data_IF_363269926905
#
_entry.id   IF_363269926905
#
_cell.length_a   1.000
_cell.length_b   1.000
_cell.length_c   1.000
_cell.angle_alpha   90.00
_cell.angle_beta   90.00
_cell.angle_gamma   90.00
#
_symmetry.space_group_name_H-M   'P 1'
#
loop_
_entity.id
_entity.type
_entity.pdbx_description
1 polymer ?
#
# COMPACT_ATOMS: atom_id res chain seq x y z
N UNK A 1 16.84 -3.65 -0.29
CA UNK A 1 16.28 -5.25 -0.69
C UNK A 1 14.34 -5.40 -0.72
N UNK A 2 13.89 -4.33 0.13
CA UNK A 2 12.62 -4.68 0.53
C UNK A 2 11.50 -4.10 0.20
N UNK A 3 12.18 -2.30 -0.30
CA UNK A 3 11.38 -1.35 -0.86
C UNK A 3 10.76 -0.33 0.04
N UNK A 4 11.04 -0.57 1.46
CA UNK A 4 10.60 -0.04 2.65
C UNK A 4 11.57 1.12 3.15
N UNK A 5 11.09 2.29 3.80
CA UNK A 5 11.49 3.28 3.77
C UNK A 5 12.54 3.07 4.98
N UNK A 6 13.78 3.70 4.38
CA UNK A 6 15.07 3.36 5.15
C UNK A 6 15.19 4.29 6.53
N UNK A 7 15.19 3.85 7.82
CA UNK A 7 14.65 4.35 8.83
C UNK A 7 16.37 4.98 9.89
N UNK A 8 17.82 5.02 8.76
CA UNK A 8 18.71 5.29 9.27
C UNK A 8 18.51 6.61 8.08
N UNK A 9 17.69 6.54 7.21
CA UNK A 9 17.61 8.08 6.62
C UNK A 9 16.62 9.12 7.20
N UNK A 10 15.93 8.23 7.91
CA UNK A 10 14.32 8.84 8.55
C UNK A 10 15.03 9.67 9.80
N UNK A 11 16.16 8.93 10.48
CA UNK A 11 16.88 9.50 11.87
C UNK A 11 17.48 10.44 11.39
N UNK A 12 18.21 10.32 10.10
CA UNK A 12 19.07 11.72 9.20
C UNK A 12 18.69 12.91 9.02
N UNK A 13 17.06 13.11 9.06
CA UNK A 13 16.57 14.05 8.43
C UNK A 13 15.05 14.33 9.73
N UNK A 14 15.66 13.40 10.60
CA UNK A 14 14.88 14.53 11.67
C UNK A 14 14.85 15.42 12.75
N UNK A 15 14.15 16.76 12.31
CA UNK A 15 14.63 17.99 13.21
C UNK A 15 13.64 17.90 14.01
N UNK A 16 13.75 19.09 14.79
CA UNK A 16 12.71 19.44 16.26
C UNK A 16 11.63 20.15 15.37
N UNK A 17 11.44 20.45 13.97
CA UNK A 17 10.51 20.69 13.26
C UNK A 17 9.23 19.23 13.05
N UNK A 18 9.90 18.27 12.47
CA UNK A 18 9.27 17.47 12.84
C UNK A 18 8.07 16.90 13.19
N UNK A 19 6.89 17.01 12.24
CA UNK A 19 5.00 16.48 13.10
C UNK A 19 5.22 15.00 13.00
N UNK A 20 5.44 14.85 11.29
CA UNK A 20 5.13 13.52 11.44
C UNK A 20 5.88 12.55 10.39
N UNK A 21 5.96 11.18 11.04
CA UNK A 21 6.37 10.37 9.51
C UNK A 21 5.33 9.50 8.90
N UNK A 22 5.23 9.36 7.86
CA UNK A 22 4.29 8.75 6.93
C UNK A 22 5.50 7.18 6.32
N UNK A 23 5.33 6.34 7.39
CA UNK A 23 5.86 4.84 6.42
C UNK A 23 4.50 4.38 5.55
N UNK A 24 5.25 3.92 4.47
CA UNK A 24 4.14 3.13 3.36
C UNK A 24 4.97 1.31 3.80
N UNK A 25 3.84 1.00 3.79
CA UNK A 25 3.92 -0.39 3.85
C UNK A 25 4.04 -1.20 2.46
N UNK A 26 5.10 -1.26 1.70
CA UNK A 26 4.70 -1.21 -0.06
C UNK A 26 4.77 -2.65 0.25
N UNK A 27 4.03 -3.31 -0.84
CA UNK A 27 3.71 -4.33 -1.72
C UNK A 27 2.69 -5.21 -0.23
N UNK A 28 2.40 -4.33 0.74
CA UNK A 28 1.94 -5.46 1.86
C UNK A 28 2.78 -6.06 2.97
N UNK A 29 4.00 -5.49 2.72
CA UNK A 29 4.91 -5.49 3.49
C UNK A 29 5.29 -4.39 4.47
N UNK A 30 5.02 -4.90 5.85
CA UNK A 30 5.33 -3.86 7.01
C UNK A 30 6.58 -3.10 7.05
N UNK A 31 6.60 -2.16 7.67
CA UNK A 31 7.80 -1.62 7.77
C UNK A 31 8.09 -1.86 9.59
N UNK A 32 9.56 -1.52 9.47
CA UNK A 32 10.33 -1.86 11.06
C UNK A 32 9.03 -1.07 12.16
N UNK A 33 8.26 -1.11 12.42
CA UNK A 33 7.37 -0.65 13.43
C UNK A 33 8.20 -0.38 14.93
N UNK A 34 8.59 -1.37 15.55
CA UNK A 34 9.67 -0.98 16.66
C UNK A 34 10.26 -0.08 16.41
N UNK A 35 11.07 0.27 15.65
CA UNK A 35 12.07 1.38 15.76
C UNK A 35 11.28 2.40 15.42
N UNK A 36 10.59 2.87 14.77
CA UNK A 36 9.82 3.76 14.17
C UNK A 36 9.36 4.31 15.20
N UNK A 37 8.08 3.25 16.40
CA UNK A 37 7.40 3.58 17.48
C UNK A 37 8.87 4.32 18.51
N UNK A 38 9.74 3.75 18.58
CA UNK A 38 11.09 3.89 19.24
C UNK A 38 11.67 5.76 18.99
N UNK A 39 12.03 5.53 17.97
CA UNK A 39 12.42 7.00 17.03
C UNK A 39 11.28 8.03 17.55
N UNK A 40 9.88 7.81 17.63
CA UNK A 40 8.79 8.82 17.47
C UNK A 40 8.80 9.11 19.30
N UNK A 41 8.81 8.51 20.03
CA UNK A 41 8.67 8.39 21.33
C UNK A 41 10.08 9.14 21.54
N UNK A 42 10.77 9.02 21.14
CA UNK A 42 12.36 10.10 21.41
C UNK A 42 12.30 11.39 20.53
N UNK A 43 11.55 11.59 19.55
CA UNK A 43 11.62 13.05 19.07
C UNK A 43 10.35 13.66 18.87
N UNK A 44 9.49 13.07 19.58
CA UNK A 44 7.51 13.65 20.03
C UNK A 44 7.36 14.13 18.12
N UNK A 45 7.29 13.09 17.39
CA UNK A 45 6.55 13.34 16.21
C UNK A 45 5.95 12.00 15.89
N UNK A 46 4.60 12.23 15.18
CA UNK A 46 3.53 10.81 15.16
C UNK A 46 3.83 9.97 13.95
N UNK A 47 3.25 9.22 14.06
CA UNK A 47 3.51 7.96 12.92
C UNK A 47 2.07 7.70 12.19
N UNK A 48 2.04 8.20 11.15
CA UNK A 48 0.46 8.13 10.27
C UNK A 48 1.13 6.54 9.02
N UNK A 49 0.93 5.56 9.49
CA UNK A 49 1.03 4.43 8.61
C UNK A 49 -0.15 4.91 7.33
N UNK A 50 1.00 4.53 5.95
CA UNK A 50 0.35 4.11 4.93
C UNK A 50 0.01 2.74 4.58
N UNK A 51 -1.04 2.68 5.01
CA UNK A 51 -1.36 0.72 5.16
C UNK A 51 -2.33 0.54 4.25
N UNK A 52 -2.12 1.29 2.42
CA UNK A 52 -2.78 1.45 1.45
C UNK A 52 -2.93 -0.13 0.74
N UNK A 53 -1.37 -0.38 0.68
CA UNK A 53 -1.46 -1.68 0.39
C UNK A 53 -1.32 -3.13 1.74
N UNK A 54 -1.50 -2.56 2.61
CA UNK A 54 -1.14 -3.71 3.78
C UNK A 54 -2.44 -4.57 4.38
N UNK A 55 -3.88 -4.31 3.99
CA UNK A 55 -4.56 -4.37 4.42
C UNK A 55 -4.57 -6.32 4.49
N UNK A 56 -4.59 -6.20 6.04
CA UNK A 56 -4.88 -7.91 6.88
C UNK A 56 -3.16 -8.76 7.01
N UNK A 57 -1.93 -7.52 6.31
CA UNK A 57 -0.74 -7.89 6.58
C UNK A 57 -0.57 -7.98 8.21
N UNK A 58 0.20 -8.81 9.02
CA UNK A 58 0.92 -9.06 10.35
C UNK A 58 2.41 -7.97 10.68
N UNK A 59 2.48 -7.86 11.10
CA UNK A 59 3.66 -7.33 12.36
C UNK A 59 3.92 -8.08 13.66
N UNK A 60 5.01 -8.97 13.80
CA UNK A 60 5.64 -9.34 15.21
C UNK A 60 3.94 -10.32 15.88
N UNK A 61 3.44 -10.72 14.90
CA UNK A 61 2.32 -11.31 15.27
C UNK A 61 0.29 -10.49 15.82
N UNK A 62 0.63 -9.15 15.25
CA UNK A 62 -0.14 -8.17 15.36
C UNK A 62 -0.51 -7.60 14.21
N UNK A 63 -1.56 -7.03 13.84
CA UNK A 63 -2.24 -6.52 12.82
C UNK A 63 -1.89 -5.23 12.25
N UNK A 64 -1.33 -4.93 10.92
CA UNK A 64 -1.39 -3.27 10.99
C UNK A 64 -2.48 -2.72 11.20
N UNK A 65 -2.24 -1.66 11.54
CA UNK A 65 -3.25 -1.12 11.99
C UNK A 65 -3.33 -0.78 13.68
N UNK A 66 -2.88 -1.66 14.36
CA UNK A 66 -2.62 -1.75 15.51
C UNK A 66 -0.92 -0.92 16.21
N UNK A 67 -0.47 -0.34 15.79
CA UNK A 67 0.97 0.36 15.77
C UNK A 67 1.09 2.18 15.90
N UNK A 68 0.67 2.71 14.54
CA UNK A 68 0.89 4.07 14.36
C UNK A 68 -0.20 4.97 15.65
N UNK A 69 0.01 6.23 15.49
CA UNK A 69 -1.30 7.40 15.85
C UNK A 69 -2.48 7.16 14.57
N UNK A 70 -2.01 6.87 13.51
CA UNK A 70 -3.34 6.33 12.68
C UNK A 70 -2.72 5.84 11.52
N UNK A 71 -3.37 4.81 11.54
CA UNK A 71 -3.23 4.07 10.28
C UNK A 71 -4.16 4.05 9.19
N UNK A 72 -3.87 4.66 7.80
CA UNK A 72 -4.78 4.28 6.50
C UNK A 72 -4.46 4.03 5.47
N UNK A 73 -5.55 2.94 5.19
CA UNK A 73 -6.48 2.08 4.60
C UNK A 73 -7.17 2.70 2.98
N UNK A 74 -6.85 1.66 2.17
CA UNK A 74 -7.51 2.10 0.70
C UNK A 74 -8.61 0.61 0.50
N UNK A 75 -9.88 0.41 0.02
CA UNK A 75 -10.28 -0.34 -0.54
C UNK A 75 -10.94 0.32 -2.16
N UNK A 76 -9.92 0.49 -2.57
CA UNK A 76 -9.77 1.11 -4.14
C UNK A 76 -10.18 -0.33 -5.07
N UNK A 77 -10.59 -0.23 -6.27
CA UNK A 77 -10.58 -1.17 -7.35
C UNK A 77 -9.59 -2.97 -7.13
N UNK A 78 -8.16 -2.04 -7.34
CA UNK A 78 -6.80 -2.68 -7.43
C UNK A 78 -6.49 -3.63 -6.12
N UNK A 79 -7.42 -2.93 -4.76
CA UNK A 79 -6.95 -3.52 -3.54
C UNK A 79 -6.90 -4.77 -3.22
N UNK A 80 -6.36 -5.45 -2.18
CA UNK A 80 -6.35 -6.94 -2.14
C UNK A 80 -8.38 -7.29 -1.94
N UNK A 81 -8.61 -6.08 -0.64
CA UNK A 81 -10.20 -5.97 -1.01
C UNK A 81 -10.76 -4.75 -1.21
N UNK A 82 -11.50 -4.49 -2.24
CA UNK A 82 -12.20 -3.40 -2.46
C UNK A 82 -13.56 -3.23 -1.92
N UNK A 83 -14.17 -1.86 -1.93
CA UNK A 83 -15.40 -1.70 -1.96
C UNK A 83 -15.75 -0.68 -3.28
N UNK A 84 -15.39 -0.95 -4.72
CA UNK A 84 -15.05 0.03 -5.55
C UNK A 84 -14.19 1.45 -5.21
N UNK A 85 -14.99 2.44 -4.49
CA UNK A 85 -14.44 3.20 -4.11
C UNK A 85 -14.58 3.33 -2.51
N UNK A 86 -13.13 3.47 -1.76
CA UNK A 86 -13.29 3.84 -0.24
C UNK A 86 -11.91 3.52 0.20
N UNK A 87 -11.86 3.91 1.81
CA UNK A 87 -10.98 3.51 2.53
C UNK A 87 -11.12 3.58 4.29
N UNK A 88 -10.44 3.66 5.18
CA UNK A 88 -10.45 3.56 6.62
C UNK A 88 -8.89 4.57 6.73
N UNK A 89 -9.76 4.97 8.12
CA UNK A 89 -8.58 5.25 9.05
C UNK A 89 -9.00 4.81 10.23
N UNK A 90 -7.58 4.08 11.13
CA UNK A 90 -7.56 3.47 12.59
C UNK A 90 -6.88 4.32 13.10
N UNK A 91 -7.27 4.46 14.52
CA UNK A 91 -7.09 5.28 15.69
C UNK A 91 -7.02 4.82 17.03
N UNK A 92 -6.55 5.18 17.75
CA UNK A 92 -6.36 4.90 19.37
C UNK A 92 -7.10 5.83 19.93
N UNK A 93 -7.00 7.34 19.13
CA UNK A 93 -7.61 8.78 19.84
C UNK A 93 -9.13 8.92 19.72
N UNK A 94 -10.04 8.70 20.20
CA UNK A 94 -11.43 8.58 20.47
C UNK A 94 -11.96 10.27 20.24
N UNK A 95 -10.93 11.05 20.01
CA UNK A 95 -11.55 12.76 20.24
C UNK A 95 -10.83 12.94 18.55
N UNK A 96 -10.04 12.46 18.54
CA UNK A 96 -9.36 12.57 16.87
C UNK A 96 -10.14 11.95 16.25
N UNK A 97 -10.73 10.72 16.29
CA UNK A 97 -11.27 9.71 15.76
C UNK A 97 -12.98 10.57 15.33
N UNK A 98 -13.56 11.11 16.11
CA UNK A 98 -14.77 12.17 16.23
C UNK A 98 -14.93 13.44 15.38
N UNK A 99 -13.51 13.77 15.67
CA UNK A 99 -13.25 14.75 14.35
C UNK A 99 -12.77 14.62 13.10
N UNK A 100 -12.39 13.94 12.75
CA UNK A 100 -12.53 12.83 11.48
C UNK A 100 -13.25 12.05 11.02
N UNK A 101 -14.71 12.19 11.42
CA UNK A 101 -16.09 11.27 11.57
C UNK A 101 -16.79 12.84 11.10
N UNK A 102 -16.57 14.08 11.86
CA UNK A 102 -17.70 15.07 11.85
C UNK A 102 -16.86 15.44 10.10
N UNK A 103 -15.43 15.46 10.26
CA UNK A 103 -14.44 16.00 8.64
C UNK A 103 -15.03 15.60 7.11
N UNK A 104 -15.24 13.68 7.49
CA UNK A 104 -16.12 13.21 6.28
C UNK A 104 -17.26 13.74 5.50
N UNK A 105 -17.91 14.33 6.51
CA UNK A 105 -19.35 14.43 5.99
C UNK A 105 -19.32 15.68 6.10
N UNK A 106 -18.52 17.02 5.56
CA UNK A 106 -18.98 18.71 5.51
C UNK A 106 -18.86 19.06 6.50
N UNK A 107 -17.65 18.70 8.12
CA UNK A 107 -17.73 19.15 8.85
C UNK A 107 -19.15 19.23 9.89
N UNK A 108 -20.43 18.52 9.84
CA UNK A 108 -21.49 18.65 10.43
C UNK A 108 -21.84 18.15 11.71
N UNK A 109 -21.67 18.57 12.93
CA UNK A 109 -21.56 17.97 14.21
C UNK A 109 -22.43 17.13 14.62
N UNK A 110 -23.71 16.79 13.82
CA UNK A 110 -24.99 15.45 13.84
C UNK A 110 -24.09 14.46 12.57
N UNK A 111 -24.46 12.93 13.29
CA UNK A 111 -24.45 12.35 12.67
C UNK A 111 -25.85 11.83 11.39
N UNK A 112 -25.50 11.58 10.30
CA UNK A 112 -26.44 11.14 9.68
C UNK A 112 -27.72 10.59 9.83
N UNK A 113 -27.02 9.20 10.77
CA UNK A 113 -27.51 7.95 11.50
C UNK A 113 -28.72 8.64 11.79
N UNK A 114 -28.95 10.04 13.18
CA UNK A 114 -29.75 10.53 13.84
C UNK A 114 -30.68 11.27 12.81
N UNK A 115 -30.40 11.08 11.82
CA UNK A 115 -31.57 11.82 10.73
C UNK A 115 -32.50 10.46 10.44
N UNK A 116 -32.37 9.31 10.09
CA UNK A 116 -33.16 8.44 9.93
C UNK A 116 -33.71 7.45 11.17
N UNK A 117 -33.65 8.01 12.39
CA UNK A 117 -34.26 7.59 13.42
C UNK A 117 -35.32 8.82 13.90
N UNK A 118 -36.47 8.60 13.28
CA UNK A 118 -37.08 9.42 13.17
C UNK A 118 -37.20 10.74 13.85
N UNK A 119 -36.42 11.41 14.31
CA UNK A 119 -36.72 12.86 14.63
C UNK A 119 -35.91 13.73 13.40
N UNK A 120 -37.16 13.89 12.55
CA UNK A 120 -36.91 14.66 11.14
C UNK A 120 -35.97 16.32 11.74
N UNK A 121 -34.80 16.43 12.03
CA UNK A 121 -34.39 17.86 13.00
C UNK A 121 -33.47 18.37 11.19
N UNK A 122 -34.89 19.33 10.58
CA UNK A 122 -33.95 19.79 9.72
C UNK A 122 -32.80 20.57 10.36
N UNK A 123 -32.35 21.05 11.44
CA UNK A 123 -31.13 21.73 11.73
C UNK A 123 -30.09 21.03 12.39
N UNK A 124 -29.15 21.64 11.40
CA UNK A 124 -27.69 21.26 11.79
C UNK A 124 -26.81 22.42 11.86
N UNK A 125 -25.73 22.04 12.20
CA UNK A 125 -24.51 23.15 12.50
C UNK A 125 -23.68 23.03 11.55
N UNK A 126 -22.57 23.62 11.36
CA UNK A 126 -21.04 23.38 10.63
C UNK A 126 -19.59 23.67 11.50
N UNK A 127 -19.25 22.95 12.18
CA UNK A 127 -18.55 23.20 13.41
C UNK A 127 -17.05 22.90 13.05
N UNK A 128 -16.76 23.12 11.82
CA UNK A 128 -15.26 22.83 11.01
C UNK A 128 -15.31 22.83 9.49
N UNK A 129 -14.46 22.93 8.80
CA UNK A 129 -14.57 23.07 7.56
C UNK A 129 -14.01 21.24 7.38
N UNK A 130 -15.13 20.41 5.88
CA UNK A 130 -15.13 19.28 6.23
C UNK A 130 -15.38 18.64 4.39
N UNK A 131 -15.20 17.45 4.05
CA UNK A 131 -14.92 16.96 2.97
C UNK A 131 -16.21 16.25 2.66
N UNK A 132 -16.59 15.91 1.43
CA UNK A 132 -17.04 14.95 1.17
C UNK A 132 -16.99 13.56 1.14
N UNK A 133 -16.26 12.90 2.32
CA UNK A 133 -15.61 11.60 2.24
C UNK A 133 -16.29 10.16 2.23
N UNK A 134 -17.93 10.85 2.78
CA UNK A 134 -18.55 8.97 3.50
C UNK A 134 -18.60 8.52 2.14
N UNK A 135 -18.53 7.25 2.81
CA UNK A 135 -18.64 5.61 2.03
C UNK A 135 -20.23 5.75 1.93
N UNK A 136 -20.28 5.41 0.79
CA UNK A 136 -22.00 4.73 0.57
C UNK A 136 -22.55 3.74 0.77
N UNK A 137 -24.12 3.20 1.13
CA UNK A 137 -24.38 1.94 1.88
C UNK A 137 -23.75 0.91 0.51
N UNK A 138 -23.94 1.25 -0.67
CA UNK A 138 -23.76 0.16 -1.72
C UNK A 138 -22.41 -0.37 -1.62
N UNK A 139 -21.24 0.60 -1.44
CA UNK A 139 -19.74 0.60 -1.50
C UNK A 139 -19.52 0.01 -0.35
N UNK A 140 -20.22 0.19 0.75
CA UNK A 140 -20.29 -0.32 2.51
C UNK A 140 -20.85 -1.65 1.96
N UNK A 141 -22.01 -1.83 1.73
CA UNK A 141 -22.22 -3.43 1.02
C UNK A 141 -21.07 -4.61 0.35
N UNK A 142 -20.86 -4.04 -0.45
CA UNK A 142 -19.52 -4.63 -1.25
C UNK A 142 -18.21 -4.44 -0.18
N UNK A 143 -18.08 -3.63 0.33
CA UNK A 143 -17.11 -4.03 1.67
C UNK A 143 -17.18 -5.39 1.95
N UNK A 144 -18.07 -5.41 2.99
CA UNK A 144 -18.50 -6.47 3.92
C UNK A 144 -18.33 -7.97 3.35
N UNK A 145 -19.12 -7.92 2.15
CA UNK A 145 -18.77 -9.18 1.20
C UNK A 145 -17.65 -9.59 0.74
N UNK A 146 -16.51 -8.58 0.42
CA UNK A 146 -15.03 -8.58 0.34
C UNK A 146 -14.16 -9.00 1.08
N UNK A 147 -14.66 -8.46 2.61
CA UNK A 147 -13.83 -8.54 3.95
C UNK A 147 -14.27 -10.03 4.28
N UNK A 148 -15.44 -11.06 4.26
CA UNK A 148 -15.39 -12.03 4.19
C UNK A 148 -14.93 -13.34 3.63
N UNK A 149 -13.98 -12.57 2.82
CA UNK A 149 -13.64 -13.60 1.79
C UNK A 149 -11.95 -13.27 1.59
N UNK A 150 -10.95 -12.48 2.46
CA UNK A 150 -10.35 -11.65 2.85
C UNK A 150 -8.66 -12.43 2.99
N UNK A 151 -9.35 -14.25 3.66
CA UNK A 151 -8.50 -14.89 3.83
C UNK A 151 -8.15 -15.97 2.78
N UNK A 152 -9.15 -15.93 1.77
CA UNK A 152 -9.08 -16.84 0.69
C UNK A 152 -8.28 -15.78 -0.50
N UNK A 153 -8.31 -14.55 -0.27
CA UNK A 153 -7.40 -14.08 -1.51
C UNK A 153 -6.22 -13.92 -0.92
N UNK A 154 -5.87 -13.66 0.62
CA UNK A 154 -4.70 -13.64 0.92
C UNK A 154 -3.90 -14.76 0.93
N UNK A 155 -4.27 -16.30 1.03
CA UNK A 155 -4.01 -17.56 0.44
C UNK A 155 -3.59 -17.98 -0.59
N UNK A 156 -4.46 -17.37 -2.06
CA UNK A 156 -4.43 -17.37 -3.31
C UNK A 156 -3.46 -16.24 -3.62
N UNK A 157 -3.13 -15.13 -3.27
CA UNK A 157 -1.96 -14.38 -3.55
C UNK A 157 -0.89 -14.79 -3.01
N UNK A 158 -0.11 -15.00 -1.67
CA UNK A 158 0.53 -16.14 -1.16
C UNK A 158 0.91 -17.09 -2.20
N UNK A 159 0.02 -17.95 -2.40
CA UNK A 159 0.43 -19.04 -3.16
C UNK A 159 1.24 -18.59 -4.59
N UNK A 160 0.84 -17.44 -5.12
CA UNK A 160 1.28 -17.01 -6.21
C UNK A 160 2.53 -16.75 -6.16
N UNK A 161 2.72 -15.73 -4.89
CA UNK A 161 4.52 -15.33 -4.88
C UNK A 161 5.43 -16.19 -4.46
N UNK A 162 4.74 -17.21 -3.54
CA UNK A 162 5.50 -18.34 -3.75
C UNK A 162 6.04 -19.22 -5.16
N UNK A 163 5.24 -19.39 -5.92
CA UNK A 163 5.28 -20.34 -7.37
C UNK A 163 6.25 -19.07 -7.92
N UNK A 164 5.92 -17.73 -7.98
CA UNK A 164 7.22 -17.08 -8.59
C UNK A 164 8.71 -17.03 -8.10
N UNK A 165 8.67 -16.44 -6.69
CA UNK A 165 9.69 -16.84 -5.93
C UNK A 165 10.90 -18.06 -5.71
N UNK A 166 10.23 -19.18 -6.31
CA UNK A 166 10.46 -20.16 -6.31
C UNK A 166 11.02 -20.48 -7.82
N UNK A 167 10.49 -19.95 -9.07
CA UNK A 167 10.96 -19.74 -10.10
C UNK A 167 11.70 -19.23 -10.20
N UNK A 168 12.26 -17.71 -9.60
CA UNK A 168 13.28 -17.13 -9.86
C UNK A 168 14.23 -16.55 -9.13
N UNK A 169 14.33 -17.97 -8.23
CA UNK A 169 15.46 -17.68 -7.05
C UNK A 169 16.56 -18.30 -8.22
N UNK A 170 17.68 -17.31 -7.74
CA UNK A 170 18.91 -17.70 -8.39
C UNK A 170 19.16 -16.93 -9.92
N UNK A 171 18.10 -16.43 -10.49
CA UNK A 171 18.54 -15.54 -11.66
C UNK A 171 19.19 -14.51 -11.68
N UNK A 172 20.29 -14.44 -12.74
CA UNK A 172 21.18 -13.25 -12.75
C UNK A 172 20.63 -11.35 -12.91
N UNK A 173 19.57 -11.60 -13.92
CA UNK A 173 19.10 -10.33 -14.14
C UNK A 173 17.91 -9.59 -13.79
N UNK A 174 16.73 -10.93 -13.05
CA UNK A 174 15.61 -10.58 -12.16
C UNK A 174 15.45 -11.25 -11.12
N UNK A 175 15.57 -10.37 -9.97
CA UNK A 175 15.99 -10.02 -9.04
C UNK A 175 14.72 -10.17 -8.06
N UNK A 176 13.89 -11.16 -7.45
CA UNK A 176 12.56 -10.87 -6.04
C UNK A 176 13.06 -9.71 -5.24
N UNK A 177 11.88 -9.02 -4.66
CA UNK A 177 11.86 -8.73 -3.78
C UNK A 177 11.97 -9.41 -2.48
N UNK A 178 12.88 -9.51 -1.27
CA UNK A 178 13.07 -9.89 -0.25
C UNK A 178 11.48 -9.84 0.99
N UNK A 179 10.98 -10.81 0.50
CA UNK A 179 9.43 -10.39 1.43
C UNK A 179 9.34 -12.17 2.08
N UNK A 180 8.75 -11.71 3.78
CA UNK A 180 8.55 -12.92 3.97
C UNK A 180 6.95 -13.07 4.01
N UNK A 181 6.64 -14.03 3.18
CA UNK A 181 4.76 -13.88 2.47
C UNK A 181 3.81 -14.61 3.59
N UNK A 182 4.52 -15.34 5.26
CA UNK A 182 3.81 -15.85 5.53
C UNK A 182 3.00 -14.81 7.01
N UNK A 183 3.36 -13.86 6.97
CA UNK A 183 2.75 -12.66 7.60
C UNK A 183 2.37 -11.58 6.29
N UNK A 184 2.99 -11.59 5.60
CA UNK A 184 2.56 -10.15 4.35
C UNK A 184 0.61 -10.33 3.39
N UNK A 185 0.04 -9.19 3.58
CA UNK A 185 -0.69 -9.68 2.37
C UNK A 185 -0.66 -8.80 1.57
N UNK A 186 -0.21 -10.17 0.22
CA UNK A 186 0.40 -9.31 -0.82
C UNK A 186 -0.26 -8.68 -1.89
N UNK A 187 0.16 -7.49 -1.80
CA UNK A 187 -0.71 -6.27 -2.91
C UNK A 187 -0.21 -6.51 -3.93
N UNK A 188 0.95 -6.42 -4.37
CA UNK A 188 1.86 -6.43 -5.68
C UNK A 188 2.84 -7.67 -5.66
N UNK A 189 3.33 -7.88 -7.05
CA UNK A 189 4.78 -8.91 -6.84
C UNK A 189 5.90 -7.64 -7.28
N UNK A 190 6.83 -7.81 -7.14
CA UNK A 190 7.75 -6.74 -8.16
C UNK A 190 8.96 -7.82 -7.89
N UNK A 191 9.51 -7.28 -9.59
CA UNK A 191 11.33 -8.00 -9.48
C UNK A 191 11.70 -6.70 -9.72
N UNK A 192 13.43 -6.51 -9.57
CA UNK A 192 14.22 -5.45 -9.91
C UNK A 192 14.54 -5.87 -11.26
N UNK A 193 14.87 -5.58 -12.15
CA UNK A 193 15.96 -5.74 -13.73
C UNK A 193 16.58 -4.99 -13.74
N UNK A 194 17.87 -4.64 -13.44
CA UNK A 194 18.66 -3.22 -13.37
C UNK A 194 19.01 -3.48 -14.82
N UNK A 195 19.02 -2.40 -14.95
CA UNK A 195 19.53 -1.94 -16.47
C UNK A 195 18.62 -2.20 -17.59
N UNK A 196 17.95 -3.40 -17.77
CA UNK A 196 16.89 -3.90 -18.51
C UNK A 196 15.21 -3.91 -18.38
N UNK A 197 15.12 -2.97 -17.47
CA UNK A 197 13.55 -2.91 -17.24
C UNK A 197 12.59 -2.37 -18.22
N UNK A 198 12.97 -1.65 -19.47
CA UNK A 198 12.22 -1.33 -20.25
C UNK A 198 12.18 -2.38 -21.55
N UNK A 199 12.90 -3.13 -21.47
CA UNK A 199 13.31 -4.55 -22.50
C UNK A 199 12.71 -5.48 -21.98
N UNK A 200 12.84 -5.78 -20.59
CA UNK A 200 11.70 -6.83 -19.85
C UNK A 200 10.79 -6.57 -20.40
N UNK A 201 9.74 -5.58 -19.67
CA UNK A 201 8.29 -4.77 -19.87
C UNK A 201 7.58 -5.45 -21.49
N UNK A 202 8.86 -4.74 -22.66
CA UNK A 202 8.32 -5.02 -23.67
C UNK A 202 8.10 -6.02 -24.02
N UNK A 203 9.41 -6.92 -23.80
CA UNK A 203 8.99 -8.76 -24.22
C UNK A 203 7.80 -9.47 -23.81
N UNK A 204 7.87 -8.77 -22.21
CA UNK A 204 6.08 -10.01 -21.76
C UNK A 204 4.89 -9.15 -22.07
N UNK A 205 4.91 -8.06 -22.71
CA UNK A 205 3.81 -6.78 -23.28
C UNK A 205 3.57 -8.15 -24.93
N UNK A 206 4.72 -8.12 -25.45
CA UNK A 206 4.48 -8.65 -26.68
C UNK A 206 4.37 -10.54 -26.88
N UNK A 207 4.30 -10.62 -24.93
CA UNK A 207 3.71 -11.76 -24.97
C UNK A 207 2.24 -12.09 -24.48
N UNK A 208 1.56 -11.18 -24.14
CA UNK A 208 0.06 -10.95 -23.54
C UNK A 208 0.23 -10.71 -22.27
N UNK A 209 1.77 -9.97 -21.65
CA UNK A 209 1.32 -10.27 -20.61
C UNK A 209 1.61 -8.81 -19.76
N UNK A 210 0.54 -8.20 -18.97
CA UNK A 210 0.84 -6.86 -18.63
C UNK A 210 1.65 -6.65 -17.40
N UNK A 211 2.19 -5.47 -17.53
CA UNK A 211 3.39 -5.31 -16.74
C UNK A 211 2.92 -4.11 -15.71
N UNK A 212 3.66 -3.60 -14.97
CA UNK A 212 3.29 -2.30 -14.43
C UNK A 212 5.13 -1.90 -13.50
N UNK A 213 4.87 -0.06 -13.68
CA UNK A 213 6.05 0.35 -12.51
C UNK A 213 5.03 0.93 -11.51
N UNK A 214 4.89 0.45 -9.92
CA UNK A 214 4.75 1.01 -9.11
C UNK A 214 5.74 1.28 -8.09
N UNK A 215 6.37 2.58 -8.12
CA UNK A 215 5.72 3.62 -8.81
C UNK A 215 7.18 4.56 -9.14
N UNK A 216 6.68 5.61 -9.73
CA UNK A 216 7.88 6.63 -10.78
C UNK A 216 7.74 7.49 -9.05
N UNK A 217 9.11 7.65 -8.98
CA UNK A 217 9.44 8.35 -7.66
C UNK A 217 8.53 10.04 -7.89
N UNK A 218 8.31 10.32 -6.45
CA UNK A 218 7.14 11.40 -6.83
C UNK A 218 8.02 12.44 -6.60
N UNK A 219 9.32 13.04 -6.51
CA UNK A 219 10.54 13.88 -6.28
C UNK A 219 10.75 14.26 -7.71
N UNK A 220 10.51 13.06 -8.89
CA UNK A 220 10.74 13.57 -10.45
C UNK A 220 9.47 14.51 -10.50
N UNK A 221 8.31 14.19 -10.18
CA UNK A 221 7.36 14.52 -10.82
C UNK A 221 7.20 15.91 -10.67
N UNK A 222 7.17 17.23 -12.10
CA UNK A 222 6.74 18.43 -12.24
C UNK A 222 6.23 19.16 -10.85
N UNK A 223 5.33 18.92 -10.19
CA UNK A 223 4.93 19.33 -9.09
C UNK A 223 5.30 19.24 -7.53
N UNK A 224 6.09 18.22 -7.29
CA UNK A 224 7.13 17.99 -6.83
C UNK A 224 8.57 18.01 -6.22
N UNK A 225 9.04 18.46 -8.14
CA UNK A 225 10.43 18.89 -8.15
C UNK A 225 10.85 19.83 -7.18
N UNK A 226 9.32 21.34 -7.45
CA UNK A 226 10.33 22.13 -6.24
C UNK A 226 10.27 21.84 -4.72
N UNK A 227 10.09 20.69 -4.16
CA UNK A 227 10.13 20.83 -2.87
C UNK A 227 11.54 19.66 -2.62
N UNK A 228 11.95 19.45 -3.30
CA UNK A 228 12.69 18.43 -3.61
C UNK A 228 14.64 18.97 -3.36
N UNK A 229 14.28 19.01 -1.86
CA UNK A 229 15.64 19.86 -1.41
C UNK A 229 16.97 18.96 -0.96
N UNK A 230 16.47 17.51 -1.49
CA UNK A 230 17.81 16.86 -1.23
C UNK A 230 17.97 15.67 -2.15
N UNK A 231 19.25 15.10 -2.80
CA UNK A 231 19.22 13.90 -3.34
C UNK A 231 18.22 12.52 -3.00
N UNK A 232 18.21 12.02 -3.89
CA UNK A 232 17.54 10.21 -3.37
C UNK A 232 17.88 9.29 -4.41
N UNK A 233 19.38 9.37 -4.53
CA UNK A 233 19.87 8.57 -5.42
C UNK A 233 19.41 6.70 -5.32
N UNK A 234 18.81 6.22 -4.21
CA UNK A 234 18.30 5.21 -4.09
C UNK A 234 16.96 5.13 -4.47
N UNK A 235 16.56 5.64 -4.33
CA UNK A 235 15.14 5.74 -4.82
C UNK A 235 15.00 6.20 -6.30
N UNK A 236 15.58 6.93 -7.24
CA UNK A 236 16.22 7.54 -8.18
C UNK A 236 16.44 5.80 -9.32
N UNK A 237 17.50 5.30 -8.37
CA UNK A 237 17.88 4.17 -9.39
C UNK A 237 16.74 3.19 -9.24
N UNK A 238 16.25 2.80 -8.17
CA UNK A 238 15.16 1.65 -7.78
C UNK A 238 13.75 1.78 -8.79
N UNK A 239 13.16 3.19 -9.07
CA UNK A 239 12.08 2.90 -9.78
C UNK A 239 12.64 2.37 -11.45
N UNK A 240 13.64 2.89 -11.72
CA UNK A 240 14.32 2.78 -13.07
C UNK A 240 14.42 1.16 -12.95
N UNK A 241 14.23 0.32 -12.00
CA UNK A 241 15.00 -1.06 -12.03
C UNK A 241 12.91 -1.92 -11.82
N UNK A 242 12.10 -1.32 -11.32
CA UNK A 242 11.12 -2.12 -10.85
C UNK A 242 9.96 -2.58 -11.73
N UNK A 243 10.00 -3.70 -11.34
CA UNK A 243 8.84 -4.28 -12.63
C UNK A 243 7.75 -4.92 -11.80
N UNK A 244 6.25 -4.78 -11.58
CA UNK A 244 5.50 -5.40 -11.20
C UNK A 244 4.82 -6.35 -12.12
N UNK A 245 4.99 -7.88 -11.84
CA UNK A 245 4.42 -8.76 -12.35
C UNK A 245 3.00 -8.22 -11.99
N UNK A 246 2.34 -10.17 -12.86
CA UNK A 246 0.20 -10.09 -12.06
C UNK A 246 0.41 -10.41 -11.46
N UNK A 247 -0.31 -10.12 -10.50
CA UNK A 247 -0.85 -10.91 -9.16
C UNK A 247 -2.16 -10.45 -8.63
N UNK A 248 -3.53 -10.81 -8.87
CA UNK A 248 -4.80 -11.07 -8.46
C UNK A 248 -5.61 -12.27 -8.68
N UNK A 249 -6.39 -12.89 -7.58
CA UNK A 249 -7.06 -13.84 -7.22
C UNK A 249 -7.81 -14.71 -8.18
N UNK A 250 -7.77 -13.64 -9.64
CA UNK A 250 -8.27 -14.09 -10.94
C UNK A 250 -7.49 -15.35 -11.91
N UNK A 251 -5.98 -15.18 -11.58
CA UNK A 251 -5.46 -15.74 -11.99
C UNK A 251 -5.47 -17.30 -12.21
N UNK A 252 -5.29 -17.68 -13.14
CA UNK A 252 -5.48 -19.53 -13.05
C UNK A 252 -4.46 -19.87 -12.81
N UNK A 253 -3.94 -21.52 -12.47
CA UNK A 253 -2.47 -21.49 -12.16
C UNK A 253 -2.18 -21.89 -13.72
N UNK A 254 -2.75 -22.32 -15.11
CA UNK A 254 -2.41 -21.78 -16.47
C UNK A 254 -1.22 -20.53 -16.47
N UNK A 255 -2.06 -19.89 -16.10
CA UNK A 255 -1.68 -18.13 -16.58
C UNK A 255 -0.79 -17.76 -15.13
N UNK A 256 -0.39 -17.82 -14.32
CA UNK A 256 0.57 -18.20 -13.48
C UNK A 256 2.22 -19.43 -14.23
N UNK A 257 1.71 -20.24 -14.71
CA UNK A 257 2.72 -21.07 -15.19
C UNK A 257 3.44 -20.32 -16.79
N UNK A 258 2.45 -19.26 -17.50
CA UNK A 258 2.74 -18.91 -18.35
C UNK A 258 3.75 -17.42 -18.04
N UNK A 259 3.40 -16.55 -17.12
CA UNK A 259 3.69 -15.90 -16.58
C UNK A 259 5.59 -16.18 -16.18
N UNK A 260 5.73 -17.35 -15.26
CA UNK A 260 7.23 -17.78 -15.29
C UNK A 260 7.56 -18.23 -16.63
N UNK A 261 7.28 -18.66 -17.23
CA UNK A 261 7.80 -19.23 -18.57
C UNK A 261 8.75 -18.06 -18.98
N UNK A 262 7.75 -17.56 -19.41
CA UNK A 262 7.78 -16.08 -20.21
C UNK A 262 9.28 -15.32 -19.71
N UNK A 263 9.12 -14.79 -18.23
CA UNK A 263 10.07 -14.51 -17.43
C UNK A 263 11.36 -15.13 -17.40
N UNK A 264 11.74 -16.67 -17.20
CA UNK A 264 12.56 -17.33 -17.61
C UNK A 264 12.78 -17.12 -18.93
N UNK A 265 12.13 -17.43 -19.81
CA UNK A 265 12.58 -17.25 -21.10
C UNK A 265 13.58 -15.92 -21.79
N UNK A 266 13.28 -14.70 -21.14
CA UNK A 266 13.72 -13.44 -21.02
C UNK A 266 15.02 -13.37 -20.37
N UNK A 267 15.28 -14.50 -19.41
CA UNK A 267 16.37 -14.04 -18.53
C UNK A 267 17.48 -15.14 -19.29
N UNK A 268 17.18 -16.29 -20.02
CA UNK A 268 17.85 -16.96 -21.07
C UNK A 268 18.43 -16.20 -22.37
N UNK A 269 17.63 -14.91 -22.82
CA UNK A 269 18.06 -14.13 -24.18
C UNK A 269 19.15 -12.87 -23.51
N UNK A 270 18.97 -12.68 -22.00
CA UNK A 270 19.22 -11.38 -21.00
C UNK A 270 20.70 -11.76 -20.69
N UNK A 271 20.66 -12.88 -20.26
CA UNK A 271 22.42 -13.58 -19.54
C UNK A 271 23.26 -13.41 -20.94
#
# INVERSE_FOLDING_TARGET
QDLLIDLNDVERRITPNTKAVIPIHYCGNPCDMDRLIKMSEKNDFKIIEDAAHAFGSIYKGCKIGSFGHATCFSFDPIKVITCGEGGAVVLKDNDIAEKIRRKRILGINKDAWHRYNNERSWFYDVTTTGYRYHMSNINAAIGLVQLSKLDQFIARRRWICQQYDNAFKGLGCIHPLKINYDDVSPFMYIVRVPGKQIEFRSFLEEKGIGTGVHYIANHVHSLFKKYTTKEMPRTEKLWQEIVTLPLHCGLSNNDVQTVIKNVLAFERTAS
#
